data_IF_994679964789
#
_entry.id   IF_994679964789
#
_cell.length_a   1.000
_cell.length_b   1.000
_cell.length_c   1.000
_cell.angle_alpha   90.00
_cell.angle_beta   90.00
_cell.angle_gamma   90.00
#
_symmetry.space_group_name_H-M   'P 1'
#
loop_
_entity.id
_entity.type
_entity.pdbx_description
1 polymer ?
#
# COMPACT_ATOMS: atom_id res chain seq x y z
N UNK A 1 -14.51 21.78 24.62
CA UNK A 1 -13.69 23.11 24.72
C UNK A 1 -13.04 22.98 22.93
N UNK A 2 -13.35 24.04 22.42
CA UNK A 2 -12.35 23.70 20.83
C UNK A 2 -10.94 23.88 21.47
N UNK A 3 -10.07 22.76 21.10
CA UNK A 3 -8.58 23.24 21.13
C UNK A 3 -8.19 22.57 19.66
N UNK A 4 -6.88 23.66 19.66
CA UNK A 4 -6.53 23.07 18.18
C UNK A 4 -4.92 22.89 18.09
N UNK A 5 -4.50 22.53 17.30
CA UNK A 5 -2.77 21.91 17.19
C UNK A 5 -1.99 23.49 17.37
N UNK A 6 -0.86 23.65 17.81
CA UNK A 6 -0.07 24.64 17.85
C UNK A 6 1.12 24.33 17.48
N UNK A 7 1.79 25.21 16.62
CA UNK A 7 3.53 25.23 15.92
C UNK A 7 4.46 24.74 16.93
N UNK A 8 4.46 25.25 18.09
CA UNK A 8 4.61 25.21 19.77
C UNK A 8 5.07 23.54 20.04
N UNK A 9 3.83 23.31 19.58
CA UNK A 9 3.62 21.72 19.83
C UNK A 9 4.75 20.79 19.50
N UNK A 10 5.08 20.92 18.14
CA UNK A 10 6.00 20.31 17.63
C UNK A 10 7.55 20.39 18.39
N UNK A 11 7.68 21.33 18.77
CA UNK A 11 9.26 21.43 19.69
C UNK A 11 9.16 20.78 21.04
N UNK A 12 8.21 20.95 21.17
CA UNK A 12 7.61 19.94 22.94
C UNK A 12 7.43 18.62 22.58
N UNK A 13 6.82 18.15 21.51
CA UNK A 13 6.79 16.89 20.99
C UNK A 13 8.30 16.08 20.45
N UNK A 14 9.43 16.73 19.86
CA UNK A 14 10.31 16.21 19.35
C UNK A 14 11.52 16.51 20.43
N UNK A 15 11.08 17.01 21.62
CA UNK A 15 11.71 16.76 22.80
C UNK A 15 11.75 15.71 23.77
N UNK A 16 10.09 15.31 23.94
CA UNK A 16 9.63 14.44 24.50
C UNK A 16 9.55 12.80 24.27
N UNK A 17 9.43 13.11 23.12
CA UNK A 17 9.66 11.43 22.11
C UNK A 17 10.66 11.61 20.78
N UNK A 18 12.02 11.27 21.45
CA UNK A 18 13.22 11.33 21.10
C UNK A 18 13.19 9.84 19.84
N UNK A 19 12.60 8.67 19.94
CA UNK A 19 11.98 7.75 19.02
C UNK A 19 11.34 8.46 18.26
N UNK A 20 10.61 9.56 17.97
CA UNK A 20 10.28 9.82 16.41
C UNK A 20 11.62 10.82 15.78
N UNK A 21 11.50 10.17 14.17
CA UNK A 21 12.68 10.54 13.37
C UNK A 21 12.24 12.13 12.85
N UNK A 22 10.56 12.15 12.62
CA UNK A 22 10.20 13.25 12.15
C UNK A 22 9.44 13.58 12.85
N UNK A 23 8.63 15.44 13.11
CA UNK A 23 7.30 15.22 13.49
C UNK A 23 7.06 16.91 13.25
N UNK A 24 6.09 16.39 12.33
CA UNK A 24 5.56 17.87 10.96
C UNK A 24 4.15 18.30 10.67
N UNK A 25 4.09 19.69 10.71
CA UNK A 25 2.51 19.96 10.88
C UNK A 25 1.83 19.82 9.09
N UNK A 26 1.01 20.03 9.23
CA UNK A 26 0.00 20.06 8.04
C UNK A 26 -0.81 20.31 8.33
N UNK A 27 -0.84 21.27 6.99
CA UNK A 27 -2.79 22.05 6.49
C UNK A 27 -3.16 21.46 5.67
N UNK A 28 -4.51 21.06 5.91
CA UNK A 28 -5.39 20.47 4.35
C UNK A 28 -6.55 20.91 4.28
N UNK A 29 -6.97 21.36 2.89
CA UNK A 29 -8.29 21.34 2.64
C UNK A 29 -8.91 21.44 0.94
N UNK A 30 -9.77 20.70 0.94
CA UNK A 30 -9.99 20.34 -0.43
C UNK A 30 -10.44 21.78 -1.01
N UNK A 31 -10.19 22.19 -1.81
CA UNK A 31 -9.51 22.78 -2.98
C UNK A 31 -10.07 22.43 -4.05
N UNK A 32 -10.57 24.18 -4.86
CA UNK A 32 -10.40 24.01 -6.33
C UNK A 32 -9.37 24.60 -6.84
N UNK A 33 -8.58 23.84 -8.00
CA UNK A 33 -7.50 24.48 -8.28
C UNK A 33 -7.78 24.78 -10.42
N UNK A 34 -7.47 26.03 -10.12
CA UNK A 34 -7.92 26.62 -11.94
C UNK A 34 -6.61 26.82 -12.66
N UNK A 35 -6.85 26.63 -14.44
CA UNK A 35 -5.63 27.07 -15.22
C UNK A 35 -6.69 27.51 -16.35
N UNK A 36 -6.74 28.58 -16.55
CA UNK A 36 -7.82 29.19 -18.07
C UNK A 36 -8.72 28.74 -17.77
N UNK A 37 -9.57 27.67 -18.79
CA UNK A 37 -11.11 27.11 -18.49
C UNK A 37 -11.26 25.69 -18.04
N UNK A 38 -9.55 25.44 -17.61
CA UNK A 38 -9.88 24.03 -17.18
C UNK A 38 -9.52 23.83 -15.31
N UNK A 39 -10.58 23.06 -14.71
CA UNK A 39 -10.55 23.16 -13.08
C UNK A 39 -10.66 21.67 -12.86
N UNK A 40 -9.50 21.20 -11.62
CA UNK A 40 -9.38 20.27 -10.90
C UNK A 40 -9.60 20.55 -9.30
N UNK A 41 -10.16 19.13 -8.76
CA UNK A 41 -10.30 19.40 -6.98
C UNK A 41 -8.95 18.22 -7.06
N UNK A 42 -9.32 18.80 -5.74
CA UNK A 42 -8.02 18.13 -5.14
C UNK A 42 -7.51 18.92 -3.32
N UNK A 43 -6.92 17.97 -3.05
CA UNK A 43 -6.19 18.55 -1.08
C UNK A 43 -5.43 19.45 -1.20
N UNK A 44 -5.52 20.60 -1.12
CA UNK A 44 -4.43 21.17 -1.03
C UNK A 44 -3.33 21.20 0.16
N UNK A 45 -2.31 20.86 0.76
CA UNK A 45 -1.34 20.59 1.50
C UNK A 45 -0.34 21.70 1.88
N UNK A 46 -0.87 22.42 3.11
CA UNK A 46 0.57 22.95 3.32
C UNK A 46 1.50 22.06 4.27
N UNK A 47 2.51 21.75 3.51
CA UNK A 47 3.24 21.48 4.23
C UNK A 47 5.05 21.62 4.79
N UNK A 48 5.85 21.39 5.42
CA UNK A 48 7.28 21.56 5.57
C UNK A 48 8.13 20.38 4.72
N UNK A 49 9.58 21.06 4.31
CA UNK A 49 10.18 20.02 3.59
C UNK A 49 10.70 18.87 3.97
N UNK A 50 10.35 18.40 5.25
CA UNK A 50 10.35 17.26 5.89
C UNK A 50 9.67 15.92 5.77
N UNK A 51 8.12 16.76 5.40
CA UNK A 51 7.08 15.78 4.96
C UNK A 51 7.33 15.02 3.87
N UNK A 52 8.36 15.23 2.80
CA UNK A 52 9.17 14.19 2.21
C UNK A 52 9.46 12.93 2.98
N UNK A 53 9.88 12.85 4.57
CA UNK A 53 10.32 11.56 4.98
C UNK A 53 8.66 10.89 5.33
N UNK A 54 7.53 11.38 5.59
CA UNK A 54 6.33 11.06 5.41
C UNK A 54 5.72 10.12 4.40
N UNK A 55 5.47 11.18 2.85
CA UNK A 55 4.91 10.44 2.17
C UNK A 55 6.04 10.08 0.86
N UNK A 56 7.16 10.37 1.20
CA UNK A 56 8.75 10.25 0.17
C UNK A 56 8.00 10.03 -0.89
N UNK A 57 7.53 11.59 -1.69
CA UNK A 57 6.96 12.00 -3.43
C UNK A 57 7.96 11.91 -4.03
N UNK A 58 8.11 10.65 -5.34
CA UNK A 58 8.44 10.47 -5.99
C UNK A 58 8.99 11.89 -7.18
N UNK A 59 9.10 12.67 -7.79
CA UNK A 59 8.98 13.31 -8.58
C UNK A 59 9.06 13.09 -10.27
N UNK A 60 8.26 13.52 -10.82
CA UNK A 60 8.45 13.12 -12.22
C UNK A 60 9.01 14.28 -13.04
N UNK A 61 9.04 15.82 -12.20
CA UNK A 61 9.64 16.95 -12.70
C UNK A 61 9.44 17.70 -11.98
N UNK A 62 10.60 18.73 -12.12
CA UNK A 62 10.53 19.97 -11.00
C UNK A 62 11.58 19.61 -9.79
N UNK A 63 11.42 20.21 -8.76
CA UNK A 63 11.74 20.56 -7.52
C UNK A 63 10.69 20.44 -6.50
N UNK A 64 10.78 19.90 -5.12
CA UNK A 64 10.05 19.53 -3.54
C UNK A 64 10.22 21.08 -3.16
N UNK A 65 9.26 21.55 -2.11
CA UNK A 65 9.31 22.54 -1.25
C UNK A 65 10.74 22.32 -0.57
N UNK A 66 11.45 23.82 -0.18
CA UNK A 66 12.33 23.82 0.17
C UNK A 66 12.33 25.12 1.65
N UNK A 67 13.33 25.06 2.17
CA UNK A 67 13.32 25.75 3.64
C UNK A 67 13.25 27.38 2.84
N UNK A 68 13.60 27.56 1.90
CA UNK A 68 13.64 29.13 1.19
C UNK A 68 12.12 29.14 0.77
N UNK A 69 11.40 28.65 0.55
CA UNK A 69 10.29 28.97 0.29
C UNK A 69 9.32 29.23 1.22
N UNK A 70 9.35 28.40 2.68
CA UNK A 70 8.71 28.70 3.80
C UNK A 70 9.24 30.32 4.05
N UNK A 71 10.50 30.53 4.29
CA UNK A 71 10.69 31.36 5.37
C UNK A 71 10.65 32.60 4.44
N UNK A 72 10.66 32.62 2.84
CA UNK A 72 9.73 33.94 1.88
C UNK A 72 8.55 33.76 1.78
N UNK A 73 7.29 32.86 2.37
CA UNK A 73 6.42 32.57 2.22
C UNK A 73 5.93 32.83 0.31
N UNK A 74 7.01 31.61 -0.32
CA UNK A 74 6.29 31.68 -1.70
C UNK A 74 5.27 31.34 -2.57
N UNK A 75 4.69 31.71 -3.36
CA UNK A 75 3.53 30.88 -3.51
C UNK A 75 3.73 29.94 -5.04
N UNK A 76 4.25 29.14 -4.11
CA UNK A 76 4.63 27.85 -5.03
C UNK A 76 4.03 26.09 -4.61
N UNK A 77 4.06 25.57 -5.71
CA UNK A 77 3.00 23.97 -5.45
C UNK A 77 3.87 22.93 -5.95
N UNK A 78 3.42 21.92 -5.73
CA UNK A 78 3.80 20.91 -6.33
C UNK A 78 2.87 20.20 -6.39
N UNK A 79 2.50 19.52 -8.06
CA UNK A 79 1.00 19.46 -8.04
C UNK A 79 1.25 17.61 -8.15
N UNK A 80 -0.46 16.92 -7.75
CA UNK A 80 -0.52 15.49 -8.20
C UNK A 80 -0.52 14.96 -9.51
N UNK A 81 0.02 13.76 -9.98
CA UNK A 81 -0.14 13.16 -11.43
C UNK A 81 -1.84 13.83 -12.09
N UNK A 82 -2.50 13.27 -11.29
CA UNK A 82 -4.06 13.58 -11.63
C UNK A 82 -4.35 15.10 -11.75
N UNK A 83 -3.52 15.73 -10.74
CA UNK A 83 -4.55 17.23 -10.96
C UNK A 83 -3.85 17.87 -11.85
N UNK A 84 -2.09 17.69 -12.32
CA UNK A 84 -1.85 18.09 -13.23
C UNK A 84 -1.77 17.57 -14.84
N UNK A 85 -2.23 16.52 -15.04
CA UNK A 85 -3.19 16.32 -15.90
C UNK A 85 -4.50 16.43 -16.33
N UNK A 86 -5.37 16.78 -15.26
CA UNK A 86 -6.54 17.78 -15.52
C UNK A 86 -6.26 19.11 -15.98
N UNK A 87 -5.82 19.53 -15.41
CA UNK A 87 -5.21 21.04 -15.68
C UNK A 87 -4.42 21.12 -16.91
N UNK A 88 -3.61 20.56 -16.99
CA UNK A 88 -2.10 20.84 -18.29
C UNK A 88 -2.38 19.33 -19.30
N UNK A 89 -3.32 19.01 -19.88
CA UNK A 89 -3.33 17.66 -20.55
C UNK A 89 -2.37 17.71 -22.04
N UNK A 90 -2.45 19.10 -22.30
CA UNK A 90 -1.43 19.49 -23.40
C UNK A 90 0.01 19.46 -23.30
N UNK A 91 0.27 19.35 -21.82
CA UNK A 91 1.75 19.58 -21.53
C UNK A 91 2.47 18.62 -20.56
N UNK A 92 3.45 18.18 -21.33
CA UNK A 92 4.25 17.38 -20.49
C UNK A 92 4.79 18.05 -19.31
N UNK A 93 5.72 18.84 -19.18
CA UNK A 93 5.91 19.76 -17.97
C UNK A 93 5.75 21.03 -17.67
N UNK A 94 4.18 20.94 -16.84
CA UNK A 94 3.90 22.10 -16.49
C UNK A 94 4.63 23.36 -15.89
N UNK A 95 6.06 22.85 -15.21
CA UNK A 95 6.92 23.47 -14.48
C UNK A 95 7.00 25.02 -14.77
N UNK A 96 6.70 25.59 -14.00
CA UNK A 96 6.80 27.51 -14.22
C UNK A 96 5.40 27.60 -14.46
N UNK A 97 4.89 27.30 -14.86
CA UNK A 97 2.94 27.47 -15.30
C UNK A 97 2.57 28.02 -13.83
N UNK A 98 1.83 28.78 -14.30
CA UNK A 98 0.64 29.19 -12.43
C UNK A 98 -1.43 28.37 -12.47
N UNK A 99 -1.20 28.02 -11.68
CA UNK A 99 -2.57 27.65 -11.27
C UNK A 99 -3.76 28.71 -9.97
N UNK A 100 -4.46 28.60 -10.62
CA UNK A 100 -5.11 29.83 -9.10
C UNK A 100 -6.01 28.81 -8.38
N UNK A 101 -5.72 29.25 -6.92
CA UNK A 101 -6.77 28.70 -5.58
C UNK A 101 -7.16 29.64 -4.82
N UNK A 102 -8.42 29.97 -5.15
CA UNK A 102 -9.09 30.85 -4.10
C UNK A 102 -8.69 32.17 -4.72
N UNK A 103 -8.59 32.50 -5.88
CA UNK A 103 -8.09 33.61 -6.20
C UNK A 103 -7.19 34.39 -6.43
N UNK A 104 -5.70 33.16 -5.70
CA UNK A 104 -4.38 33.35 -6.05
C UNK A 104 -3.97 32.68 -6.71
N UNK A 105 -2.36 33.30 -7.69
CA UNK A 105 -1.81 32.72 -8.04
C UNK A 105 -0.69 31.94 -7.71
N UNK A 106 -0.40 31.02 -8.08
CA UNK A 106 0.48 29.68 -7.39
C UNK A 106 1.27 29.62 -8.47
N UNK A 107 2.90 29.16 -8.65
CA UNK A 107 3.95 29.19 -9.71
C UNK A 107 3.64 27.25 -8.90
N UNK A 108 3.68 26.71 -10.43
CA UNK A 108 4.22 25.13 -10.12
C UNK A 108 5.53 25.18 -10.54
N UNK A 109 6.34 24.26 -9.08
CA UNK A 109 7.37 24.09 -9.62
C UNK A 109 7.71 22.66 -9.11
N UNK A 110 7.01 21.50 -9.55
CA UNK A 110 7.40 20.19 -9.33
C UNK A 110 5.79 19.85 -9.73
N UNK A 111 6.16 18.57 -10.18
CA UNK A 111 5.00 17.25 -10.48
C UNK A 111 5.29 16.16 -9.68
N UNK A 112 4.64 15.63 -8.69
CA UNK A 112 4.88 13.93 -8.04
C UNK A 112 3.96 13.22 -9.00
N UNK A 113 4.81 12.38 -8.80
CA UNK A 113 4.77 11.14 -9.63
C UNK A 113 3.64 9.94 -8.90
N UNK A 114 3.12 10.06 -7.53
CA UNK A 114 2.86 9.54 -6.87
C UNK A 114 1.53 8.99 -7.66
N UNK A 115 0.91 7.85 -7.54
CA UNK A 115 -0.21 7.52 -7.58
C UNK A 115 -0.81 6.84 -7.04
N UNK A 116 -0.32 6.96 -5.61
CA UNK A 116 -1.24 6.36 -4.23
C UNK A 116 -2.57 6.81 -4.27
N UNK A 117 -3.90 6.36 -4.19
CA UNK A 117 -5.20 6.49 -3.86
C UNK A 117 -5.02 6.82 -2.08
N UNK A 118 -3.97 6.30 -1.36
CA UNK A 118 -3.95 6.21 0.18
C UNK A 118 -2.73 7.60 0.20
N UNK A 119 -3.09 8.70 0.91
CA UNK A 119 -2.26 10.14 1.46
C UNK A 119 -3.05 10.35 3.04
N UNK A 120 -2.23 10.73 3.74
CA UNK A 120 -2.32 11.78 4.49
C UNK A 120 -3.31 12.99 4.15
N UNK A 121 -5.09 13.06 4.82
CA UNK A 121 -5.54 14.24 4.35
C UNK A 121 -5.74 14.01 2.80
N UNK A 122 -5.82 13.20 2.41
CA UNK A 122 -6.56 12.96 0.42
C UNK A 122 -5.42 12.16 -0.23
N UNK A 123 -5.66 11.43 -1.54
CA UNK A 123 -5.05 10.97 -2.08
C UNK A 123 -3.80 11.73 -2.83
N UNK A 124 -3.12 10.98 -2.66
CA UNK A 124 -1.41 11.81 -2.86
C UNK A 124 -1.29 12.27 -4.54
N UNK A 125 -2.39 11.38 -5.53
CA UNK A 125 -2.30 11.78 -6.85
C UNK A 125 -2.99 12.58 -6.93
N UNK A 126 -4.00 13.19 -6.22
CA UNK A 126 -4.52 14.15 -6.49
C UNK A 126 -4.38 15.78 -5.23
N UNK A 127 -3.46 15.71 -4.35
CA UNK A 127 -3.04 16.67 -3.63
C UNK A 127 -2.00 17.24 -4.18
N UNK A 128 -2.18 18.64 -3.86
CA UNK A 128 -0.99 19.63 -4.15
C UNK A 128 -0.58 20.18 -2.67
N UNK A 129 0.42 20.13 -3.26
CA UNK A 129 1.55 20.44 -2.15
C UNK A 129 2.24 21.84 -2.00
N UNK A 130 1.68 22.41 -1.02
CA UNK A 130 2.40 24.58 -0.79
C UNK A 130 3.06 23.84 0.33
N UNK A 131 4.11 25.35 0.50
CA UNK A 131 4.78 25.79 1.57
C UNK A 131 3.93 26.12 3.01
N UNK A 132 3.98 25.14 3.66
CA UNK A 132 3.50 25.41 4.91
C UNK A 132 3.09 27.13 5.48
N UNK A 133 3.92 27.85 5.08
CA UNK A 133 3.55 29.47 6.03
C UNK A 133 2.64 29.70 5.07
N UNK A 134 3.12 29.60 3.86
CA UNK A 134 2.60 29.95 2.52
C UNK A 134 0.74 29.45 2.88
N UNK A 135 0.64 28.53 3.31
CA UNK A 135 -0.42 27.83 3.68
C UNK A 135 -1.61 28.33 4.51
N UNK A 136 -0.63 28.46 5.91
CA UNK A 136 -0.68 29.56 7.27
C UNK A 136 -1.89 30.76 6.70
N UNK A 137 -1.42 31.35 6.05
CA UNK A 137 -0.94 32.98 5.59
C UNK A 137 -2.64 32.90 4.75
N UNK A 138 -2.63 31.96 3.68
CA UNK A 138 -3.62 31.80 2.84
C UNK A 138 -4.99 31.57 3.52
N UNK A 139 -5.24 30.41 4.66
CA UNK A 139 -6.28 30.36 5.08
C UNK A 139 -6.62 30.81 6.26
N UNK A 140 -5.72 31.68 7.00
CA UNK A 140 -5.86 32.74 7.86
C UNK A 140 -5.48 31.58 9.52
N UNK A 141 -4.59 30.79 9.25
CA UNK A 141 -4.30 29.56 10.57
C UNK A 141 -4.06 30.60 11.44
N UNK A 142 -3.47 31.10 11.76
CA UNK A 142 -2.56 31.89 12.76
C UNK A 142 -0.83 30.42 12.87
N UNK A 143 -0.99 30.83 14.29
CA UNK A 143 -0.06 29.57 14.71
C UNK A 143 -0.76 28.11 14.64
N UNK A 144 -1.93 27.75 14.14
CA UNK A 144 -2.27 26.52 14.52
C UNK A 144 -2.29 25.84 12.84
N UNK A 145 -2.24 24.45 13.06
CA UNK A 145 -2.76 23.61 12.40
C UNK A 145 -3.57 22.58 12.59
N UNK A 146 -4.18 21.29 10.87
CA UNK A 146 -5.23 20.69 11.35
C UNK A 146 -4.92 19.15 11.95
N UNK A 147 -3.28 18.77 11.42
CA UNK A 147 -2.63 17.31 11.40
C UNK A 147 -1.32 17.50 11.84
N UNK A 148 -1.41 16.47 13.01
CA UNK A 148 0.59 16.08 13.01
C UNK A 148 0.78 14.91 12.12
N UNK A 149 1.84 15.03 11.53
CA UNK A 149 2.31 13.71 11.01
C UNK A 149 3.79 13.64 11.84
N UNK A 150 3.68 12.06 11.82
CA UNK A 150 5.22 11.92 11.99
C UNK A 150 5.60 10.46 11.54
N UNK A 151 7.05 10.05 11.93
CA UNK A 151 7.44 8.74 11.40
C UNK A 151 8.46 8.35 12.64
N UNK A 152 8.82 7.50 12.76
CA UNK A 152 9.79 6.91 13.77
C UNK A 152 11.00 6.39 13.26
N UNK A 153 12.19 6.37 14.43
CA UNK A 153 13.03 5.70 13.63
C UNK A 153 13.22 4.49 13.38
N UNK A 154 14.36 4.56 12.67
CA UNK A 154 14.85 2.30 12.67
C UNK A 154 14.68 1.70 14.03
N UNK A 155 13.86 0.75 14.19
CA UNK A 155 13.79 -0.40 15.33
C UNK A 155 12.92 0.13 16.10
N UNK A 156 11.71 1.34 16.26
CA UNK A 156 10.88 1.36 16.88
C UNK A 156 9.34 1.15 16.02
N UNK A 157 8.30 1.09 16.13
CA UNK A 157 7.30 0.87 15.50
C UNK A 157 6.19 2.65 15.47
N UNK A 158 5.56 2.79 14.74
CA UNK A 158 4.56 4.06 15.22
C UNK A 158 3.38 3.47 16.06
N UNK A 159 3.16 2.18 15.95
CA UNK A 159 2.25 1.49 17.33
C UNK A 159 2.92 1.51 18.50
N UNK A 160 4.04 1.27 18.93
CA UNK A 160 4.49 1.70 20.47
C UNK A 160 5.17 3.28 20.68
N UNK A 161 4.72 4.15 19.90
CA UNK A 161 5.26 5.54 20.57
C UNK A 161 3.77 6.43 20.49
N UNK A 162 2.67 5.86 19.57
CA UNK A 162 0.96 6.21 19.39
C UNK A 162 0.98 6.77 21.23
N UNK A 163 0.68 6.02 21.67
CA UNK A 163 0.25 6.15 23.00
C UNK A 163 0.57 7.30 23.81
N UNK A 164 2.30 7.89 23.64
CA UNK A 164 3.05 8.50 23.87
C UNK A 164 2.83 9.87 23.66
N UNK A 165 2.59 9.64 22.19
CA UNK A 165 2.11 10.99 21.34
C UNK A 165 1.13 11.34 22.02
N UNK A 166 -0.33 10.48 22.13
CA UNK A 166 -1.54 10.53 22.26
C UNK A 166 -1.62 11.46 23.50
N UNK A 167 -0.48 10.80 24.78
CA UNK A 167 -0.83 11.18 26.26
C UNK A 167 -0.26 12.86 26.28
N UNK A 168 1.21 12.96 25.70
CA UNK A 168 1.68 14.79 25.75
C UNK A 168 1.08 15.33 25.21
N UNK A 169 0.10 15.08 24.05
CA UNK A 169 -0.52 15.82 23.17
C UNK A 169 -2.47 16.28 24.46
N UNK A 170 -2.65 15.52 24.98
CA UNK A 170 -3.63 15.61 25.67
C UNK A 170 -2.79 15.81 27.62
N UNK A 171 -1.50 16.20 27.63
CA UNK A 171 -1.17 17.26 28.79
C UNK A 171 -1.16 18.60 28.49
N UNK A 172 -0.60 18.60 26.99
CA UNK A 172 -0.69 19.82 26.90
C UNK A 172 -1.69 20.88 26.38
N UNK A 173 -2.16 20.34 25.81
CA UNK A 173 -4.33 20.87 25.92
C UNK A 173 -4.83 20.83 26.68
N UNK A 174 -4.55 20.12 27.98
CA UNK A 174 -5.38 20.08 28.89
C UNK A 174 -6.78 19.14 28.72
N UNK A 175 -6.43 18.43 28.01
CA UNK A 175 -7.80 17.37 27.47
C UNK A 175 -7.69 15.92 28.50
N UNK A 176 -8.75 15.71 28.83
CA UNK A 176 -9.08 14.54 29.70
C UNK A 176 -8.46 13.25 29.32
N UNK A 177 -7.44 12.65 30.18
CA UNK A 177 -6.79 11.77 29.68
C UNK A 177 -8.06 10.22 28.84
N UNK A 178 -9.03 10.39 29.75
CA UNK A 178 -10.19 9.51 29.05
C UNK A 178 -10.75 9.67 28.39
N UNK A 179 -10.69 11.27 27.44
CA UNK A 179 -11.33 10.97 26.46
C UNK A 179 -10.83 10.64 25.13
N UNK A 180 -11.34 9.34 24.80
CA UNK A 180 -11.14 9.10 23.67
C UNK A 180 -11.24 9.87 22.04
N UNK A 181 -12.24 10.57 21.77
CA UNK A 181 -13.01 11.04 20.85
C UNK A 181 -12.16 12.61 20.58
N UNK A 182 -11.06 13.11 21.63
CA UNK A 182 -10.52 14.00 21.37
C UNK A 182 -9.41 14.42 20.48
N UNK A 183 -9.17 13.21 20.30
CA UNK A 183 -7.82 13.03 19.31
C UNK A 183 -8.01 12.25 18.23
N UNK A 184 -8.26 12.09 16.87
CA UNK A 184 -8.36 11.20 16.02
C UNK A 184 -6.64 10.63 15.83
N UNK A 185 -6.34 9.79 16.16
CA UNK A 185 -5.10 8.88 15.09
C UNK A 185 -4.88 8.24 13.74
N UNK A 186 -4.65 7.88 13.42
CA UNK A 186 -4.56 7.47 11.90
C UNK A 186 -2.89 6.72 11.98
N UNK A 187 -3.06 5.08 12.28
CA UNK A 187 -1.71 4.12 12.29
C UNK A 187 -1.75 3.44 10.76
N UNK A 188 -1.00 4.44 10.04
CA UNK A 188 -0.56 3.62 8.70
C UNK A 188 0.27 1.89 8.72
N UNK A 189 0.81 2.00 9.88
CA UNK A 189 1.40 0.93 10.06
C UNK A 189 0.93 -0.40 10.48
N UNK A 190 -0.26 0.20 11.23
CA UNK A 190 -1.41 -0.94 11.67
C UNK A 190 -1.79 -1.51 10.40
N UNK A 191 -2.64 -0.51 9.65
CA UNK A 191 -3.57 -1.00 8.38
C UNK A 191 -2.53 -1.62 7.50
N UNK A 192 -1.43 -1.70 7.22
CA UNK A 192 -0.43 -2.52 6.41
C UNK A 192 -0.54 -3.27 7.38
N UNK A 193 -0.18 -3.89 8.23
CA UNK A 193 0.13 -4.75 9.07
C UNK A 193 -1.86 -6.08 9.54
N UNK A 194 -2.42 -4.67 9.11
CA UNK A 194 -3.85 -5.53 9.14
C UNK A 194 -3.87 -6.47 8.02
N UNK A 195 -3.40 -5.90 6.50
CA UNK A 195 -3.64 -6.52 5.31
C UNK A 195 -2.80 -7.39 4.93
N UNK A 196 -1.51 -7.49 5.74
CA UNK A 196 -0.54 -8.89 5.88
C UNK A 196 -1.60 -9.65 6.07
N UNK A 197 -2.03 -9.70 8.00
CA UNK A 197 -2.18 -10.48 8.55
C UNK A 197 -3.40 -11.91 7.86
N UNK A 198 -4.28 -10.26 6.49
CA UNK A 198 -5.41 -10.79 5.98
C UNK A 198 -4.55 -12.07 4.56
N UNK A 199 -3.51 -11.50 4.04
CA UNK A 199 -2.74 -12.49 3.41
C UNK A 199 -1.74 -13.56 3.65
N UNK A 200 -1.36 -13.86 5.42
CA UNK A 200 -1.10 -14.86 5.78
C UNK A 200 -2.24 -15.77 6.33
N UNK A 201 -3.45 -15.58 6.60
CA UNK A 201 -4.16 -16.18 6.59
C UNK A 201 -4.70 -17.01 5.67
N UNK A 202 -5.07 -16.33 4.31
CA UNK A 202 -5.52 -16.49 3.14
C UNK A 202 -4.55 -17.63 2.62
N UNK A 203 -3.09 -17.42 2.82
CA UNK A 203 -2.06 -18.59 2.57
C UNK A 203 -2.24 -19.74 3.81
N UNK A 204 -2.42 -20.02 4.62
CA UNK A 204 -2.54 -20.54 5.81
C UNK A 204 -3.79 -21.40 4.89
N UNK A 205 -4.77 -21.16 4.77
CA UNK A 205 -6.06 -21.74 4.21
C UNK A 205 -6.02 -22.16 2.82
N UNK A 206 -5.09 -21.46 1.71
CA UNK A 206 -4.48 -22.20 0.44
C UNK A 206 -3.96 -23.45 1.00
N UNK A 207 -2.61 -23.14 2.23
CA UNK A 207 -1.70 -24.35 2.74
C UNK A 207 -3.05 -25.91 2.94
N UNK A 208 -3.81 -25.45 4.05
CA UNK A 208 -5.05 -26.05 4.18
C UNK A 208 -5.35 -26.86 3.56
N UNK A 209 -6.29 -26.42 2.25
CA UNK A 209 -6.76 -26.96 1.52
C UNK A 209 -5.77 -27.70 0.23
N UNK A 210 -4.62 -27.28 -0.10
CA UNK A 210 -3.29 -28.11 -0.72
C UNK A 210 -3.61 -29.10 0.17
N UNK A 211 -3.29 -29.50 1.20
CA UNK A 211 -3.03 -30.67 2.03
C UNK A 211 -3.98 -31.45 2.06
N UNK A 212 -5.14 -31.09 2.30
CA UNK A 212 -6.36 -31.69 2.32
C UNK A 212 -6.57 -32.61 0.64
N UNK A 213 -6.54 -31.63 -0.24
CA UNK A 213 -6.60 -32.43 -1.82
C UNK A 213 -5.40 -33.51 -1.98
N UNK A 214 -4.34 -33.10 -1.94
CA UNK A 214 -2.90 -34.43 -1.54
C UNK A 214 -3.48 -35.26 -1.22
N UNK A 215 -4.14 -35.30 0.38
CA UNK A 215 -4.54 -36.39 1.04
C UNK A 215 -5.60 -37.33 0.03
N UNK A 216 -6.42 -36.70 -0.25
CA UNK A 216 -7.29 -36.98 -0.88
C UNK A 216 -7.37 -38.01 -1.89
N UNK A 217 -6.34 -36.93 -3.12
CA UNK A 217 -5.86 -37.65 -3.89
C UNK A 217 -5.14 -39.04 -4.08
N UNK A 218 -4.51 -38.94 -2.81
CA UNK A 218 -3.54 -40.31 -2.61
C UNK A 218 -4.23 -41.26 -2.21
N UNK A 219 -5.50 -41.17 -1.25
CA UNK A 219 -6.50 -42.12 -0.64
C UNK A 219 -7.26 -42.98 -1.81
N UNK A 220 -7.32 -41.79 -3.49
CA UNK A 220 -8.02 -42.06 -4.84
C UNK A 220 -6.90 -42.82 -5.50
N UNK A 221 -5.95 -42.81 -5.50
CA UNK A 221 -4.82 -43.64 -6.36
C UNK A 221 -4.57 -44.64 -5.46
N UNK A 222 -4.47 -44.39 -3.70
CA UNK A 222 -4.76 -45.74 -3.42
C UNK A 222 -5.49 -46.88 -3.40
N UNK A 223 -6.84 -46.70 -3.70
CA UNK A 223 -7.82 -47.31 -3.48
C UNK A 223 -7.62 -48.23 -5.21
N UNK A 224 -7.42 -47.17 -6.13
CA UNK A 224 -7.55 -47.62 -7.51
C UNK A 224 -6.39 -48.71 -7.89
N UNK A 225 -5.14 -48.34 -7.00
CA UNK A 225 -3.93 -49.25 -7.36
C UNK A 225 -4.78 -50.70 -6.84
N UNK A 226 -5.14 -50.76 -5.39
CA UNK A 226 -5.75 -51.76 -4.41
C UNK A 226 -6.57 -52.78 -6.08
N UNK A 227 -7.41 -52.43 -6.54
CA UNK A 227 -8.37 -53.03 -7.52
C UNK A 227 -7.42 -53.32 -8.68
N UNK A 228 -6.46 -52.59 -8.92
CA UNK A 228 -5.64 -53.44 -10.02
C UNK A 228 -4.89 -53.99 -9.79
N UNK A 229 -4.18 -54.28 -8.21
CA UNK A 229 -3.66 -55.31 -7.63
C UNK A 229 -4.39 -56.97 -7.70
N UNK A 230 -5.73 -56.75 -7.16
CA UNK A 230 -6.36 -57.97 -7.11
C UNK A 230 -6.28 -58.58 -8.18
N UNK A 231 -7.10 -57.72 -9.35
CA UNK A 231 -7.15 -57.85 -11.18
C UNK A 231 -6.31 -59.05 -11.37
N UNK A 232 -4.82 -58.15 -11.29
CA UNK A 232 -3.50 -59.07 -11.75
C UNK A 232 -2.93 -60.26 -10.90
N UNK A 233 -3.79 -60.37 -10.08
CA UNK A 233 -3.19 -61.36 -8.64
C UNK A 233 -3.02 -62.56 -9.54
N UNK A 234 -3.32 -63.46 -10.17
CA UNK A 234 -2.91 -64.51 -11.21
C UNK A 234 -1.42 -63.79 -11.81
N UNK A 235 -1.58 -62.94 -12.51
CA UNK A 235 -0.19 -62.82 -13.45
C UNK A 235 0.41 -62.65 -12.40
N UNK A 236 0.69 -61.96 -11.15
CA UNK A 236 1.68 -61.73 -10.20
C UNK A 236 2.28 -63.16 -9.59
N UNK A 237 0.66 -63.98 -9.26
CA UNK A 237 1.41 -65.60 -9.08
C UNK A 237 2.27 -66.21 -9.58
N UNK A 238 1.64 -66.20 -11.23
CA UNK A 238 2.40 -66.78 -12.08
C UNK A 238 4.16 -66.25 -11.84
N UNK A 239 4.38 -65.11 -12.09
CA UNK A 239 5.43 -64.33 -12.05
C UNK A 239 6.32 -64.72 -11.18
N UNK A 240 5.78 -65.21 -9.50
CA UNK A 240 6.58 -65.38 -8.30
C UNK A 240 7.20 -67.01 -8.25
N UNK A 241 6.17 -67.77 -8.69
CA UNK A 241 6.02 -69.12 -9.26
C UNK A 241 7.60 -69.61 -10.44
N UNK A 242 7.66 -68.85 -11.42
CA UNK A 242 8.99 -68.52 -11.68
C UNK A 242 10.26 -67.96 -11.22
N UNK A 243 10.16 -67.26 -10.33
CA UNK A 243 11.71 -66.53 -9.43
C UNK A 243 11.03 -65.48 -9.03
N UNK A 244 10.56 -64.64 -9.65
CA UNK A 244 10.66 -63.28 -9.47
C UNK A 244 10.55 -62.74 -7.88
N UNK A 245 11.75 -61.48 -7.98
CA UNK A 245 12.19 -61.07 -6.57
C UNK A 245 10.63 -60.12 -6.14
N UNK A 246 10.28 -60.65 -4.95
CA UNK A 246 8.66 -59.34 -4.66
C UNK A 246 9.07 -58.35 -4.66
N UNK A 247 10.34 -57.46 -4.41
CA UNK A 247 10.68 -56.26 -4.39
C UNK A 247 10.88 -55.81 -6.38
N UNK A 248 10.93 -56.67 -6.79
CA UNK A 248 10.52 -56.40 -8.60
C UNK A 248 9.61 -55.95 -8.95
N UNK A 249 8.25 -56.45 -8.30
CA UNK A 249 6.89 -56.42 -9.00
C UNK A 249 6.48 -55.16 -8.24
N UNK A 250 6.83 -55.60 -6.65
CA UNK A 250 6.60 -53.46 -6.34
C UNK A 250 7.11 -52.47 -7.08
N UNK A 251 8.70 -52.24 -7.23
CA UNK A 251 8.80 -51.27 -8.23
C UNK A 251 8.01 -51.19 -9.36
N UNK A 252 8.00 -52.18 -10.14
CA UNK A 252 7.00 -52.31 -11.65
C UNK A 252 5.43 -51.63 -11.06
N UNK A 253 5.07 -52.06 -10.04
CA UNK A 253 3.96 -51.21 -9.64
C UNK A 253 3.40 -49.72 -9.50
N UNK A 254 4.69 -49.88 -8.65
CA UNK A 254 5.51 -48.12 -8.41
C UNK A 254 5.18 -47.46 -9.12
N UNK A 255 6.47 -47.53 -10.21
CA UNK A 255 6.46 -46.64 -11.55
C UNK A 255 5.49 -46.52 -12.57
N UNK A 256 4.60 -47.88 -12.36
CA UNK A 256 3.23 -47.48 -13.36
C UNK A 256 2.41 -46.44 -12.76
N UNK A 257 2.35 -46.19 -11.14
CA UNK A 257 2.05 -45.88 -10.75
C UNK A 257 2.31 -44.26 -10.71
N UNK A 258 3.58 -43.99 -10.40
CA UNK A 258 4.58 -42.77 -10.35
C UNK A 258 3.77 -42.15 -11.83
N UNK A 259 4.33 -43.40 -12.57
CA UNK A 259 4.32 -42.07 -13.82
C UNK A 259 2.73 -41.60 -14.36
N UNK A 260 1.39 -42.33 -14.28
CA UNK A 260 -0.14 -42.29 -14.73
C UNK A 260 0.33 -40.73 -13.63
N UNK A 261 0.39 -40.87 -12.54
CA UNK A 261 0.33 -39.52 -11.65
C UNK A 261 1.16 -38.15 -12.03
N UNK A 262 2.43 -38.59 -12.29
CA UNK A 262 2.71 -37.16 -13.35
C UNK A 262 2.53 -36.60 -14.40
N UNK A 263 1.83 -37.81 -15.11
CA UNK A 263 1.06 -37.46 -16.48
C UNK A 263 -0.50 -36.36 -15.86
N UNK A 264 -1.03 -37.00 -14.80
CA UNK A 264 -2.00 -36.50 -14.87
C UNK A 264 -1.75 -35.23 -13.48
N UNK A 265 -0.70 -35.23 -12.97
CA UNK A 265 -0.23 -33.93 -12.62
C UNK A 265 0.35 -32.77 -13.42
N UNK A 266 0.83 -33.19 -14.37
CA UNK A 266 0.94 -32.24 -15.61
C UNK A 266 -0.20 -31.97 -16.28
N UNK A 267 -1.17 -32.97 -16.89
CA UNK A 267 -2.45 -32.03 -17.47
C UNK A 267 -3.11 -31.46 -16.18
N UNK A 268 -3.25 -31.28 -15.25
CA UNK A 268 -3.84 -30.68 -13.64
C UNK A 268 -3.10 -29.09 -14.00
N UNK A 269 -1.60 -29.45 -13.95
CA UNK A 269 -0.87 -27.63 -13.81
C UNK A 269 -1.33 -27.18 -15.14
N UNK A 270 -1.58 -27.53 -16.53
CA UNK A 270 -1.86 -27.16 -17.72
C UNK A 270 -3.01 -26.60 -17.78
N UNK A 271 -4.00 -27.15 -17.29
CA UNK A 271 -5.30 -26.67 -17.51
C UNK A 271 -5.62 -25.63 -16.28
N UNK A 272 -5.55 -26.09 -15.25
CA UNK A 272 -4.93 -24.74 -13.77
C UNK A 272 -4.64 -23.24 -14.86
N UNK A 273 -3.22 -23.49 -15.88
CA UNK A 273 -2.87 -22.23 -15.97
C UNK A 273 -3.43 -21.76 -17.25
N UNK A 274 -4.42 -22.49 -17.96
CA UNK A 274 -5.07 -21.84 -19.23
C UNK A 274 -6.33 -21.70 -18.75
N UNK A 275 -6.89 -21.65 -17.31
CA UNK A 275 -7.89 -20.94 -16.68
C UNK A 275 -7.78 -19.79 -16.21
N UNK A 276 -6.82 -19.99 -15.65
CA UNK A 276 -6.02 -18.54 -15.05
C UNK A 276 -6.00 -17.74 -16.09
N UNK A 277 -5.23 -17.93 -17.12
CA UNK A 277 -5.01 -17.00 -18.46
C UNK A 277 -6.47 -16.69 -18.55
N UNK A 278 -7.26 -17.32 -19.18
CA UNK A 278 -8.58 -17.38 -19.60
C UNK A 278 -9.46 -16.36 -18.71
N UNK A 279 -9.23 -16.24 -17.16
CA UNK A 279 -9.83 -15.98 -16.28
C UNK A 279 -9.20 -13.80 -16.65
N UNK A 280 -7.96 -13.90 -16.50
CA UNK A 280 -7.15 -12.64 -17.05
C UNK A 280 -7.68 -11.79 -17.97
N UNK A 281 -8.06 -12.63 -19.01
CA UNK A 281 -7.85 -12.23 -20.35
C UNK A 281 -9.91 -12.02 -20.26
N UNK A 282 -10.05 -12.35 -19.74
CA UNK A 282 -12.00 -11.92 -19.38
C UNK A 282 -12.30 -10.79 -18.28
N UNK A 283 -11.39 -10.48 -16.80
CA UNK A 283 -11.53 -9.79 -16.24
C UNK A 283 -10.69 -8.30 -16.84
N UNK A 284 -9.72 -8.85 -17.41
CA UNK A 284 -8.62 -7.90 -17.99
C UNK A 284 -9.08 -6.27 -18.13
N UNK A 285 -9.74 -6.98 -19.54
CA UNK A 285 -11.02 -5.77 -19.87
C UNK A 285 -11.47 -4.68 -19.31
N UNK A 286 -11.43 -4.24 -17.95
CA UNK A 286 -11.43 -3.22 -16.69
C UNK A 286 -10.56 -3.04 -15.79
N UNK A 287 -8.96 -3.48 -15.94
CA UNK A 287 -8.09 -2.68 -15.08
C UNK A 287 -7.04 -2.23 -16.31
N UNK A 288 -7.09 -0.94 -15.41
CA UNK A 288 -5.55 -0.67 -16.54
C UNK A 288 -4.19 -1.32 -16.34
N UNK A 289 -3.56 -1.73 -17.15
CA UNK A 289 -2.21 -2.16 -17.10
C UNK A 289 -1.21 -1.20 -15.90
N UNK A 290 -0.75 -2.36 -14.87
CA UNK A 290 0.32 -2.55 -14.13
C UNK A 290 1.42 -2.04 -14.95
N UNK A 291 2.22 -1.05 -15.12
CA UNK A 291 3.13 -0.70 -15.76
C UNK A 291 4.51 -2.13 -15.70
N UNK A 292 5.03 -2.21 -16.40
CA UNK A 292 5.74 -3.84 -16.07
C UNK A 292 7.18 -2.52 -15.85
N UNK A 293 7.72 -3.18 -14.24
CA UNK A 293 9.03 -3.05 -14.06
C UNK A 293 10.35 -2.91 -14.96
N UNK A 294 10.83 -2.03 -15.63
CA UNK A 294 12.46 -2.59 -15.98
C UNK A 294 13.19 -1.69 -15.05
#
# INVERSE_FOLDING_TARGET
RKWSFEVADIDRLRRRIPEAQVVTPVIFNWSRFKCGNRSSQGSAKGVRPDYTEVENPKLSHGRYIQESDLRDYRKVCVLGQKVAAELFPDVDNPVGKYVEMGGIYIQVIGVSSLTSNVGVGGPASRSVYLPFTTMQRLQHYGNNFDMLALTTRRGHTVTSIQHKVEQEIKQLHRIDPNDQQALMSINVESMFQMVQSLFDGINILVWLIGIGTLLSGSIGVSNIMMVVVKERTTEIGVRRAIGARPAQILMQILTESAVLTLLAGLTGIVVAVLILVAAESGIGGNFPSLPSGS
#
